data_IF_156116828901
#
_entry.id   IF_156116828901
#
_cell.length_a   1.000
_cell.length_b   1.000
_cell.length_c   1.000
_cell.angle_alpha   90.00
_cell.angle_beta   90.00
_cell.angle_gamma   90.00
#
_symmetry.space_group_name_H-M   'P 1'
#
loop_
_entity.id
_entity.type
_entity.pdbx_description
1 polymer ?
#
# COMPACT_ATOMS: atom_id res chain seq x y z
N UNK A 1 10.33 -30.46 -63.93
CA UNK A 1 11.32 -30.22 -63.83
C UNK A 1 11.65 -29.92 -62.23
N UNK A 2 12.16 -30.68 -61.47
CA UNK A 2 13.00 -31.67 -61.76
C UNK A 2 13.41 -32.69 -60.46
N UNK A 3 13.94 -33.94 -59.98
CA UNK A 3 15.28 -34.35 -59.83
C UNK A 3 15.59 -34.29 -58.28
N UNK A 4 15.44 -35.43 -57.48
CA UNK A 4 16.13 -36.43 -57.49
C UNK A 4 15.78 -37.22 -55.72
N UNK A 5 15.77 -38.21 -55.93
CA UNK A 5 16.33 -39.60 -55.79
C UNK A 5 17.84 -39.58 -54.90
N UNK A 6 16.97 -40.95 -54.28
CA UNK A 6 17.82 -41.61 -53.35
C UNK A 6 19.22 -41.90 -52.51
N UNK A 7 19.47 -42.12 -51.88
CA UNK A 7 20.34 -43.29 -51.33
C UNK A 7 20.12 -43.75 -49.94
N UNK A 8 20.01 -45.21 -49.90
CA UNK A 8 20.09 -46.20 -50.49
C UNK A 8 21.06 -46.74 -49.27
N UNK A 9 20.73 -48.38 -48.80
CA UNK A 9 21.43 -49.13 -48.08
C UNK A 9 21.83 -49.24 -46.71
N UNK A 10 22.23 -50.68 -45.85
CA UNK A 10 21.37 -51.72 -46.19
C UNK A 10 21.31 -52.63 -45.55
N UNK A 11 21.45 -53.97 -45.12
CA UNK A 11 21.67 -54.92 -44.72
C UNK A 11 21.57 -55.43 -43.34
N UNK A 12 20.25 -56.42 -43.01
CA UNK A 12 20.61 -58.21 -43.57
C UNK A 12 21.64 -58.48 -42.53
N UNK A 13 21.25 -59.62 -41.90
CA UNK A 13 20.76 -60.92 -41.92
C UNK A 13 21.00 -61.91 -40.61
N UNK A 14 20.20 -62.62 -40.61
CA UNK A 14 20.71 -64.05 -40.32
C UNK A 14 20.67 -64.11 -38.67
N UNK A 15 20.59 -64.91 -38.14
CA UNK A 15 19.70 -66.23 -37.55
C UNK A 15 20.65 -67.20 -37.24
N UNK A 16 20.72 -67.56 -36.32
CA UNK A 16 21.06 -69.37 -35.76
C UNK A 16 21.27 -69.20 -34.46
N UNK A 17 20.15 -69.32 -33.33
CA UNK A 17 19.64 -71.01 -33.00
C UNK A 17 21.12 -71.92 -33.38
N UNK A 18 22.18 -71.74 -32.07
CA UNK A 18 22.39 -73.50 -31.70
C UNK A 18 22.67 -73.20 -30.21
N UNK A 19 21.80 -73.71 -29.48
CA UNK A 19 21.68 -73.41 -27.79
C UNK A 19 20.69 -73.76 -27.51
N UNK A 20 19.39 -74.73 -27.88
CA UNK A 20 18.05 -74.91 -27.22
C UNK A 20 18.36 -75.66 -25.91
N UNK A 21 19.47 -76.55 -26.30
CA UNK A 21 19.94 -76.95 -24.71
C UNK A 21 20.46 -76.05 -23.91
N UNK A 22 20.96 -74.85 -23.68
CA UNK A 22 21.88 -74.33 -23.07
C UNK A 22 20.97 -72.94 -22.69
N UNK A 23 19.82 -72.75 -23.59
CA UNK A 23 18.55 -71.97 -23.22
C UNK A 23 17.44 -72.36 -22.11
N UNK A 24 17.19 -73.77 -22.77
CA UNK A 24 16.47 -74.21 -21.80
C UNK A 24 17.03 -74.86 -20.35
N UNK A 25 18.54 -75.51 -20.39
CA UNK A 25 19.01 -75.34 -18.81
C UNK A 25 19.37 -74.02 -18.50
N UNK A 26 19.12 -72.84 -19.28
CA UNK A 26 19.57 -71.76 -18.29
C UNK A 26 18.16 -71.06 -17.49
N UNK A 27 17.13 -71.76 -18.25
CA UNK A 27 15.55 -71.01 -18.01
C UNK A 27 15.39 -71.99 -17.59
N UNK A 28 15.89 -73.68 -16.92
CA UNK A 28 15.35 -74.27 -15.83
C UNK A 28 16.15 -74.09 -14.82
N UNK A 29 17.70 -73.73 -15.03
CA UNK A 29 18.36 -73.22 -13.74
C UNK A 29 17.94 -72.00 -13.49
N UNK A 30 17.10 -70.93 -13.75
CA UNK A 30 16.89 -70.02 -13.18
C UNK A 30 15.15 -70.19 -13.06
N UNK A 31 14.83 -70.89 -13.09
CA UNK A 31 13.19 -71.64 -12.48
C UNK A 31 13.96 -72.08 -10.69
N UNK A 32 14.48 -73.24 -10.74
CA UNK A 32 15.27 -73.84 -9.91
C UNK A 32 16.32 -72.71 -8.86
N UNK A 33 16.26 -71.60 -9.15
CA UNK A 33 16.76 -71.22 -8.70
C UNK A 33 15.33 -69.97 -8.25
N UNK A 34 14.75 -69.10 -8.70
CA UNK A 34 13.15 -68.53 -7.99
C UNK A 34 12.85 -69.59 -7.47
N UNK A 35 13.08 -71.63 -7.64
CA UNK A 35 12.32 -71.57 -6.61
C UNK A 35 12.27 -72.45 -5.03
N UNK A 36 14.45 -72.05 -5.37
CA UNK A 36 15.15 -72.03 -4.07
C UNK A 36 14.77 -70.70 -2.97
N UNK A 37 14.56 -69.76 -3.80
CA UNK A 37 13.87 -68.68 -2.69
C UNK A 37 13.14 -69.02 -1.75
N UNK A 38 13.29 -68.74 -0.70
CA UNK A 38 12.38 -69.14 0.38
C UNK A 38 10.93 -68.01 -0.11
N UNK A 39 9.76 -68.59 0.56
CA UNK A 39 8.63 -67.97 0.58
C UNK A 39 8.31 -66.32 0.62
N UNK A 40 8.83 -66.19 1.95
CA UNK A 40 9.54 -64.72 2.05
C UNK A 40 9.61 -63.54 1.68
N UNK A 41 10.47 -64.19 0.86
CA UNK A 41 11.43 -63.25 -0.31
C UNK A 41 10.06 -62.83 -1.69
N UNK A 42 9.46 -63.62 -1.90
CA UNK A 42 8.41 -63.31 -3.07
C UNK A 42 7.31 -62.42 -2.12
N UNK A 43 6.96 -62.78 -0.80
CA UNK A 43 6.00 -61.70 -0.43
C UNK A 43 6.90 -60.28 -0.18
N UNK A 44 8.18 -60.51 0.43
CA UNK A 44 8.78 -58.85 0.23
C UNK A 44 8.66 -58.06 -1.05
N UNK A 45 9.22 -59.01 -1.97
CA UNK A 45 9.23 -58.38 -3.31
C UNK A 45 7.77 -58.01 -4.01
N UNK A 46 6.27 -58.52 -3.81
CA UNK A 46 5.17 -58.45 -3.70
C UNK A 46 4.51 -57.10 -3.01
N UNK A 47 5.35 -56.89 -1.45
CA UNK A 47 4.71 -56.21 -0.97
C UNK A 47 5.51 -54.44 -1.35
N UNK A 48 7.19 -54.66 -1.58
CA UNK A 48 7.99 -53.67 -2.25
C UNK A 48 7.17 -52.76 -3.65
N UNK A 49 6.78 -53.75 -4.90
CA UNK A 49 6.24 -53.56 -5.54
C UNK A 49 4.78 -52.76 -5.73
N UNK A 50 3.83 -53.48 -4.79
CA UNK A 50 2.68 -52.67 -4.48
C UNK A 50 2.80 -51.03 -3.48
N UNK A 51 3.94 -51.03 -2.80
CA UNK A 51 4.07 -49.81 -1.92
C UNK A 51 4.71 -48.66 -3.18
N UNK A 52 5.70 -49.22 -4.07
CA UNK A 52 5.66 -48.39 -5.17
C UNK A 52 4.89 -48.36 -5.82
N UNK A 53 3.76 -48.95 -6.68
CA UNK A 53 2.86 -48.74 -7.95
C UNK A 53 1.92 -47.77 -6.71
N UNK A 54 1.36 -47.60 -5.41
CA UNK A 54 0.43 -46.45 -4.48
C UNK A 54 1.56 -45.47 -4.00
N UNK A 55 2.76 -45.21 -4.00
CA UNK A 55 3.86 -44.33 -3.96
C UNK A 55 3.34 -43.33 -5.22
N UNK A 56 3.72 -44.31 -6.37
CA UNK A 56 3.24 -43.66 -7.78
C UNK A 56 1.68 -42.89 -8.10
N UNK A 57 0.94 -44.04 -7.61
CA UNK A 57 -0.40 -43.12 -7.49
C UNK A 57 -0.86 -42.09 -6.77
N UNK A 58 -0.34 -41.87 -5.48
CA UNK A 58 -0.48 -41.42 -4.54
C UNK A 58 0.42 -39.50 -5.04
N UNK A 59 1.50 -39.91 -5.92
CA UNK A 59 2.39 -38.80 -5.97
C UNK A 59 1.25 -38.28 -7.21
N UNK A 60 0.83 -39.13 -8.33
CA UNK A 60 0.00 -38.25 -9.44
C UNK A 60 -1.12 -37.79 -8.99
N UNK A 61 -2.18 -37.83 -7.68
CA UNK A 61 -2.99 -37.56 -7.63
C UNK A 61 -2.64 -36.55 -6.70
N UNK A 62 -1.52 -35.88 -6.03
CA UNK A 62 -1.13 -34.97 -5.15
C UNK A 62 -0.85 -33.88 -6.50
N UNK A 63 -0.45 -34.25 -7.46
CA UNK A 63 0.23 -33.30 -8.91
C UNK A 63 -0.58 -32.62 -9.59
N UNK A 64 -1.98 -33.77 -9.35
CA UNK A 64 -3.31 -33.01 -10.08
C UNK A 64 -4.06 -32.21 -9.43
N UNK A 65 -4.03 -32.45 -8.21
CA UNK A 65 -4.45 -31.11 -7.27
C UNK A 65 -3.73 -29.90 -6.80
N UNK A 66 -2.90 -30.58 -7.13
CA UNK A 66 -1.83 -28.63 -7.20
C UNK A 66 -2.27 -28.03 -8.28
N UNK A 67 -1.86 -28.52 -9.78
CA UNK A 67 -2.74 -27.93 -10.51
C UNK A 67 -3.88 -27.77 -11.10
N UNK A 68 -5.00 -28.68 -10.37
CA UNK A 68 -6.12 -27.78 -10.75
C UNK A 68 -6.21 -26.53 -9.60
N UNK A 69 -5.79 -26.71 -8.50
CA UNK A 69 -5.60 -25.71 -7.59
C UNK A 69 -5.01 -24.15 -7.63
N UNK A 70 -4.14 -24.54 -8.53
CA UNK A 70 -3.32 -23.66 -9.09
C UNK A 70 -4.48 -22.71 -10.57
N UNK A 71 -5.07 -23.50 -11.08
CA UNK A 71 -5.50 -23.02 -12.39
C UNK A 71 -7.09 -22.79 -11.73
N UNK A 72 -7.39 -22.87 -10.28
CA UNK A 72 -8.71 -22.30 -9.57
C UNK A 72 -8.03 -20.82 -9.32
N UNK A 73 -7.32 -21.09 -8.77
CA UNK A 73 -6.81 -19.73 -7.92
C UNK A 73 -6.23 -18.84 -8.78
N UNK A 74 -6.20 -19.30 -9.88
CA UNK A 74 -5.90 -18.32 -10.99
C UNK A 74 -7.63 -17.38 -12.06
N UNK A 75 -8.18 -18.95 -11.69
CA UNK A 75 -9.69 -18.16 -12.22
C UNK A 75 -10.09 -17.43 -11.00
N UNK A 76 -9.92 -17.23 -9.98
CA UNK A 76 -10.63 -16.87 -8.67
C UNK A 76 -10.04 -15.31 -8.87
N UNK A 77 -8.91 -15.26 -9.17
CA UNK A 77 -8.09 -13.94 -9.35
C UNK A 77 -8.80 -13.15 -10.47
N UNK A 78 -8.93 -14.01 -11.87
CA UNK A 78 -9.17 -13.41 -12.64
C UNK A 78 -10.67 -12.79 -12.91
N UNK A 79 -11.44 -13.66 -12.29
CA UNK A 79 -13.37 -13.46 -11.62
C UNK A 79 -12.99 -12.34 -10.93
N UNK A 80 -12.11 -11.93 -9.99
CA UNK A 80 -12.15 -10.82 -8.88
C UNK A 80 -11.86 -9.64 -9.16
N UNK A 81 -10.44 -10.10 -10.44
CA UNK A 81 -10.60 -9.12 -11.43
C UNK A 81 -11.41 -8.29 -12.17
N UNK A 82 -12.13 -9.17 -12.79
CA UNK A 82 -12.96 -9.09 -14.03
C UNK A 82 -14.35 -8.14 -13.14
N UNK A 83 -14.77 -8.60 -12.11
CA UNK A 83 -15.79 -7.62 -10.77
C UNK A 83 -15.19 -6.66 -10.36
N UNK A 84 -13.88 -6.30 -10.21
CA UNK A 84 -13.79 -5.21 -9.80
C UNK A 84 -13.63 -4.00 -10.87
N UNK A 85 -12.91 -4.75 -12.00
CA UNK A 85 -13.00 -4.20 -13.47
C UNK A 85 -14.71 -3.21 -13.90
N UNK A 86 -15.30 -4.50 -13.45
CA UNK A 86 -16.83 -4.32 -13.98
C UNK A 86 -17.46 -3.43 -12.54
N UNK A 87 -17.56 -3.20 -11.54
CA UNK A 87 -17.43 -2.30 -10.28
C UNK A 87 -17.24 -0.91 -10.72
N UNK A 88 -15.96 -1.06 -11.02
CA UNK A 88 -15.39 0.35 -11.49
C UNK A 88 -15.84 1.08 -13.02
N UNK A 89 -16.84 0.23 -13.71
CA UNK A 89 -17.28 0.40 -14.89
C UNK A 89 -18.21 1.48 -14.53
N UNK A 90 -19.09 0.60 -13.99
CA UNK A 90 -20.71 0.60 -13.54
C UNK A 90 -20.78 2.01 -12.50
N UNK A 91 -19.35 1.97 -11.59
CA UNK A 91 -19.51 3.80 -10.93
C UNK A 91 -19.34 4.37 -11.68
N UNK A 92 -18.17 4.42 -12.58
CA UNK A 92 -18.07 5.46 -13.76
C UNK A 92 -18.89 5.55 -14.57
N UNK A 93 -19.85 5.09 -14.97
CA UNK A 93 -20.86 5.13 -15.77
C UNK A 93 -21.98 6.08 -15.16
N UNK A 94 -22.38 5.42 -13.82
CA UNK A 94 -23.50 6.00 -12.71
C UNK A 94 -22.71 7.59 -12.39
N UNK A 95 -21.48 7.67 -12.49
CA UNK A 95 -20.97 8.75 -12.05
C UNK A 95 -21.10 10.25 -13.37
N UNK A 96 -20.87 9.64 -14.16
CA UNK A 96 -20.95 10.35 -15.79
C UNK A 96 -22.65 10.38 -16.23
N UNK A 97 -23.52 9.78 -15.96
CA UNK A 97 -24.67 9.65 -15.92
C UNK A 97 -25.61 10.76 -14.92
N UNK A 98 -24.95 10.84 -13.75
CA UNK A 98 -25.26 11.79 -12.46
C UNK A 98 -24.91 13.09 -13.02
N UNK A 99 -23.62 13.43 -13.38
CA UNK A 99 -22.73 14.27 -13.94
C UNK A 99 -23.57 15.28 -15.16
N UNK A 100 -24.09 13.91 -16.38
CA UNK A 100 -24.86 14.46 -17.42
C UNK A 100 -26.05 15.37 -16.60
N UNK A 101 -26.88 14.59 -15.78
CA UNK A 101 -28.15 15.21 -15.53
C UNK A 101 -28.44 16.77 -14.83
N UNK A 102 -26.88 16.44 -13.92
CA UNK A 102 -26.66 18.04 -13.73
C UNK A 102 -26.20 18.58 -14.47
N UNK A 103 -25.99 18.58 -15.26
CA UNK A 103 -25.89 19.74 -16.17
C UNK A 103 -26.49 20.04 -17.29
N UNK A 104 -27.71 19.07 -17.07
CA UNK A 104 -28.83 19.02 -18.06
C UNK A 104 -29.82 20.33 -17.45
N UNK A 105 -30.30 19.76 -15.69
CA UNK A 105 -30.59 20.44 -15.17
C UNK A 105 -30.32 21.86 -14.54
N UNK A 106 -28.99 22.12 -14.65
CA UNK A 106 -28.41 23.59 -13.58
C UNK A 106 -27.47 24.32 -14.93
N UNK A 107 -27.64 23.65 -16.00
CA UNK A 107 -26.75 24.01 -16.76
C UNK A 107 -24.65 23.96 -16.52
N UNK A 108 -23.84 23.64 -17.53
CA UNK A 108 -22.79 23.41 -17.10
C UNK A 108 -21.80 24.11 -16.15
N UNK A 109 -22.00 25.71 -16.21
CA UNK A 109 -20.96 26.06 -15.07
C UNK A 109 -21.84 26.22 -13.64
N UNK A 110 -23.53 26.35 -13.36
CA UNK A 110 -23.92 25.79 -12.19
C UNK A 110 -23.56 24.70 -11.44
N UNK A 111 -23.72 23.95 -12.19
CA UNK A 111 -23.14 22.19 -12.16
C UNK A 111 -22.09 22.16 -11.53
N UNK A 112 -21.19 22.63 -12.03
CA UNK A 112 -19.71 22.64 -11.44
C UNK A 112 -19.65 23.43 -10.11
N UNK A 113 -20.41 24.60 -10.06
CA UNK A 113 -20.51 25.32 -8.30
C UNK A 113 -20.91 24.04 -7.38
N UNK A 114 -22.52 24.05 -7.85
CA UNK A 114 -22.36 22.65 -6.89
C UNK A 114 -21.61 21.11 -6.81
N UNK A 115 -21.08 20.93 -7.63
CA UNK A 115 -19.98 20.09 -7.57
C UNK A 115 -18.47 20.58 -6.52
N UNK A 116 -18.24 21.97 -6.37
CA UNK A 116 -17.67 21.87 -6.00
C UNK A 116 -17.81 22.33 -4.93
N UNK A 117 -19.15 22.98 -4.35
CA UNK A 117 -19.60 22.97 -2.81
C UNK A 117 -19.87 21.42 -1.84
N UNK A 118 -20.08 20.08 -2.85
CA UNK A 118 -20.07 19.37 -2.43
C UNK A 118 -18.89 18.32 -2.26
N UNK A 119 -17.83 18.57 -2.74
CA UNK A 119 -16.54 18.99 -2.59
C UNK A 119 -16.00 19.25 -1.49
N UNK A 120 -16.44 20.81 -1.27
CA UNK A 120 -16.28 21.26 0.00
C UNK A 120 -16.60 20.55 1.60
N UNK A 121 -17.76 20.35 1.09
CA UNK A 121 -18.90 19.65 2.54
C UNK A 121 -18.12 18.43 2.93
N UNK A 122 -17.58 17.64 1.70
CA UNK A 122 -17.28 16.13 1.91
C UNK A 122 -15.55 16.89 2.67
N UNK A 123 -14.69 17.53 1.91
CA UNK A 123 -13.38 18.02 2.62
C UNK A 123 -13.74 18.44 4.18
N UNK A 124 -14.91 19.03 4.38
CA UNK A 124 -15.22 19.38 6.18
C UNK A 124 -15.26 18.39 6.97
N UNK A 125 -16.51 17.26 6.84
CA UNK A 125 -16.99 16.33 7.30
C UNK A 125 -15.88 14.91 7.18
N UNK A 126 -14.47 15.35 6.16
CA UNK A 126 -13.20 14.09 6.24
C UNK A 126 -12.83 15.20 7.43
N UNK A 127 -12.41 16.30 7.91
CA UNK A 127 -11.36 16.90 8.53
C UNK A 127 -11.35 16.05 9.83
N UNK A 128 -10.06 16.53 10.61
CA UNK A 128 -9.91 16.02 11.95
C UNK A 128 -10.98 16.93 12.79
N UNK A 129 -10.86 18.25 12.90
CA UNK A 129 -11.87 19.00 12.98
C UNK A 129 -13.57 18.43 13.44
N UNK A 130 -13.98 18.28 12.01
CA UNK A 130 -14.85 17.51 12.53
C UNK A 130 -15.20 15.73 13.30
N UNK A 131 -14.44 15.51 12.76
CA UNK A 131 -14.21 14.11 13.86
C UNK A 131 -13.65 14.14 15.36
N UNK A 132 -13.04 14.88 15.58
CA UNK A 132 -12.42 15.18 16.97
C UNK A 132 -13.92 16.58 17.70
N UNK A 133 -14.93 16.40 17.20
CA UNK A 133 -16.25 16.89 17.83
C UNK A 133 -15.46 19.13 17.28
N UNK A 134 -14.66 19.28 16.77
CA UNK A 134 -14.01 20.91 17.54
C UNK A 134 -15.22 21.96 16.33
N UNK A 135 -15.79 21.17 15.18
CA UNK A 135 -16.84 21.91 14.29
C UNK A 135 -18.15 22.01 15.21
N UNK A 136 -19.08 20.62 15.89
CA UNK A 136 -19.98 20.28 16.51
C UNK A 136 -20.65 19.57 15.14
N UNK A 137 -22.26 19.68 15.84
CA UNK A 137 -22.90 18.93 14.29
C UNK A 137 -23.27 20.02 13.31
N UNK A 138 -22.48 19.45 12.08
CA UNK A 138 -22.50 20.74 10.59
C UNK A 138 -23.31 19.79 9.61
N UNK A 139 -24.86 20.45 9.58
CA UNK A 139 -25.36 19.92 8.56
C UNK A 139 -25.88 21.11 7.49
N UNK A 140 -24.74 20.36 6.29
CA UNK A 140 -25.29 21.77 5.17
C UNK A 140 -26.11 21.34 4.08
N UNK A 141 -26.89 20.32 4.54
CA UNK A 141 -28.05 19.66 3.71
C UNK A 141 -28.98 21.08 2.95
N UNK A 142 -29.28 21.52 4.02
CA UNK A 142 -30.21 23.00 3.68
C UNK A 142 -29.54 23.89 3.11
N UNK A 143 -28.15 23.98 2.54
CA UNK A 143 -27.21 25.07 2.00
C UNK A 143 -27.35 24.12 0.62
N UNK A 144 -26.77 22.94 0.11
CA UNK A 144 -26.61 22.47 -0.69
C UNK A 144 -28.06 22.41 -1.49
N UNK A 145 -29.13 22.29 -0.96
CA UNK A 145 -30.60 21.95 -1.32
C UNK A 145 -30.28 23.90 -2.29
N UNK A 146 -30.62 24.47 -0.89
CA UNK A 146 -30.70 25.60 -1.38
C UNK A 146 -29.80 26.34 -2.41
N UNK A 147 -28.58 25.97 -3.20
CA UNK A 147 -27.54 26.43 -4.19
C UNK A 147 -28.32 25.60 -5.30
N UNK A 148 -28.84 24.45 -5.01
CA UNK A 148 -29.02 23.46 -6.19
C UNK A 148 -30.75 24.17 -6.64
N UNK A 149 -31.27 24.24 -5.90
CA UNK A 149 -32.92 25.19 -6.14
C UNK A 149 -32.74 26.24 -7.14
N UNK A 150 -32.12 27.25 -6.37
CA UNK A 150 -31.87 28.42 -7.19
C UNK A 150 -30.88 28.90 -8.46
N UNK A 151 -30.29 27.66 -8.47
CA UNK A 151 -29.44 27.27 -9.80
C UNK A 151 -30.53 26.77 -11.02
N UNK A 152 -31.55 25.26 -10.87
CA UNK A 152 -32.19 25.11 -10.95
C UNK A 152 -33.64 25.87 -11.73
N UNK A 153 -33.81 26.90 -10.75
CA UNK A 153 -34.38 28.14 -11.22
C UNK A 153 -33.88 29.32 -12.05
N UNK A 154 -33.27 29.39 -12.21
CA UNK A 154 -32.41 30.13 -12.74
C UNK A 154 -32.14 29.75 -14.27
N UNK A 155 -31.78 28.08 -14.41
CA UNK A 155 -31.14 28.14 -15.69
C UNK A 155 -32.66 27.59 -16.06
N UNK A 156 -33.58 27.20 -15.51
CA UNK A 156 -35.14 27.53 -15.89
C UNK A 156 -35.65 28.56 -16.64
N UNK A 157 -35.40 29.37 -15.74
CA UNK A 157 -35.88 30.94 -16.06
C UNK A 157 -35.13 31.42 -17.81
N UNK A 158 -34.62 31.16 -17.63
CA UNK A 158 -33.16 31.36 -18.62
C UNK A 158 -33.34 30.03 -19.95
N UNK A 159 -33.91 29.48 -19.82
CA UNK A 159 -34.47 28.37 -20.78
C UNK A 159 -35.31 29.17 -21.48
N UNK A 160 -36.57 29.22 -20.85
CA UNK A 160 -37.74 29.39 -21.46
C UNK A 160 -37.39 31.35 -21.62
N UNK A 161 -36.75 32.06 -21.05
CA UNK A 161 -36.58 33.67 -21.55
C UNK A 161 -35.45 33.64 -23.01
N UNK A 162 -34.67 32.33 -23.09
CA UNK A 162 -33.76 32.26 -24.46
C UNK A 162 -34.95 31.97 -25.61
N UNK A 163 -36.24 31.05 -25.56
CA UNK A 163 -36.72 30.50 -26.18
C UNK A 163 -38.00 31.55 -26.78
N UNK A 164 -38.61 32.83 -25.55
CA UNK A 164 -39.52 33.93 -25.56
C UNK A 164 -38.34 34.67 -26.73
N UNK A 165 -37.29 35.34 -26.50
CA UNK A 165 -36.36 36.28 -27.34
C UNK A 165 -36.33 35.64 -28.68
N UNK A 166 -36.32 34.78 -28.84
CA UNK A 166 -36.32 33.73 -30.09
C UNK A 166 -37.27 34.32 -31.32
N UNK A 167 -38.42 34.24 -30.67
CA UNK A 167 -39.76 34.51 -31.23
C UNK A 167 -39.69 35.77 -32.08
N UNK A 168 -39.85 35.56 -33.47
CA UNK A 168 -39.94 37.17 -34.32
C UNK A 168 -41.46 38.25 -33.57
N UNK A 169 -40.90 39.64 -34.26
CA UNK A 169 -41.92 40.64 -33.82
C UNK A 169 -42.08 40.48 -32.54
N UNK A 170 -41.26 40.69 -31.25
CA UNK A 170 -41.48 40.64 -29.81
C UNK A 170 -42.51 42.11 -29.01
N UNK A 171 -43.71 41.96 -28.56
CA UNK A 171 -44.48 43.11 -28.05
C UNK A 171 -43.13 44.07 -26.68
N UNK A 172 -44.04 44.85 -26.44
CA UNK A 172 -43.55 45.87 -25.55
C UNK A 172 -43.75 44.80 -24.10
N UNK A 173 -44.66 44.61 -24.07
CA UNK A 173 -44.67 43.08 -22.38
C UNK A 173 -43.31 42.16 -22.66
N UNK A 174 -43.37 41.22 -23.87
CA UNK A 174 -42.27 40.12 -23.81
C UNK A 174 -41.20 40.94 -23.59
N UNK A 175 -40.11 42.63 -23.87
CA UNK A 175 -39.00 42.83 -23.25
C UNK A 175 -39.43 43.25 -22.24
N UNK A 176 -40.64 43.60 -21.42
CA UNK A 176 -40.04 43.67 -19.89
C UNK A 176 -40.25 42.39 -19.28
N UNK A 177 -40.90 41.52 -19.36
CA UNK A 177 -40.70 40.03 -18.94
C UNK A 177 -39.61 39.30 -19.19
N UNK A 178 -38.56 39.18 -20.46
CA UNK A 178 -37.66 38.92 -20.72
C UNK A 178 -36.44 39.88 -19.65
N UNK A 179 -36.94 40.91 -19.28
CA UNK A 179 -35.91 42.14 -18.49
C UNK A 179 -35.78 41.17 -17.28
N UNK A 180 -36.96 41.59 -16.79
CA UNK A 180 -37.60 40.63 -15.36
C UNK A 180 -36.63 39.62 -15.15
N UNK A 181 -37.21 38.53 -15.76
CA UNK A 181 -37.04 36.97 -16.18
C UNK A 181 -35.05 37.15 -16.03
N UNK A 182 -34.65 37.77 -17.08
CA UNK A 182 -32.92 37.74 -16.89
C UNK A 182 -32.34 38.29 -15.34
N UNK A 183 -32.84 39.57 -15.10
CA UNK A 183 -32.67 39.75 -13.64
C UNK A 183 -32.99 39.16 -12.61
N UNK A 184 -34.12 37.79 -12.60
CA UNK A 184 -34.74 37.47 -11.42
C UNK A 184 -33.51 36.80 -11.57
N UNK A 185 -33.29 35.24 -12.86
CA UNK A 185 -32.39 34.78 -12.82
C UNK A 185 -30.58 35.09 -12.37
N UNK A 186 -30.36 36.09 -12.92
CA UNK A 186 -29.13 36.45 -11.97
C UNK A 186 -28.94 36.71 -10.35
N UNK A 187 -30.13 37.11 -9.73
CA UNK A 187 -30.44 36.97 -8.28
C UNK A 187 -30.48 35.98 -8.24
N UNK A 188 -31.01 35.08 -9.01
CA UNK A 188 -30.48 33.45 -8.14
C UNK A 188 -29.46 32.88 -7.91
N UNK A 189 -28.98 33.42 -9.37
CA UNK A 189 -27.26 32.58 -9.40
C UNK A 189 -26.69 33.32 -8.47
N UNK A 190 -26.48 34.73 -8.22
CA UNK A 190 -25.60 35.56 -7.33
C UNK A 190 -25.55 34.95 -6.04
N UNK A 191 -27.31 34.80 -5.42
CA UNK A 191 -27.31 33.94 -4.14
C UNK A 191 -27.03 32.87 -3.72
N UNK A 192 -27.04 31.86 -4.99
CA UNK A 192 -26.07 30.64 -4.83
C UNK A 192 -24.75 30.66 -4.85
N UNK A 193 -24.02 31.46 -5.41
CA UNK A 193 -22.99 31.50 -5.45
C UNK A 193 -21.95 32.00 -4.50
N UNK A 194 -22.90 33.21 -4.21
CA UNK A 194 -22.27 33.63 -2.46
C UNK A 194 -22.31 32.33 -1.86
N UNK A 195 -23.49 31.90 -1.55
CA UNK A 195 -23.45 30.53 -0.96
C UNK A 195 -22.71 29.46 -0.59
N UNK A 196 -22.04 28.96 -2.30
CA UNK A 196 -21.15 27.84 -2.34
C UNK A 196 -19.78 28.50 -1.96
N UNK A 197 -19.65 30.08 -1.99
CA UNK A 197 -18.14 30.55 -1.41
C UNK A 197 -18.37 30.65 0.37
N UNK A 198 -19.00 30.59 0.69
CA UNK A 198 -19.29 30.60 2.23
C UNK A 198 -18.76 29.11 2.69
N UNK A 199 -19.83 28.19 2.10
CA UNK A 199 -19.02 26.41 1.85
C UNK A 199 -17.48 26.24 2.02
N UNK A 200 -16.97 27.12 0.67
CA UNK A 200 -16.08 26.85 0.65
C UNK A 200 -14.84 27.39 1.22
N UNK A 201 -15.74 28.95 2.30
CA UNK A 201 -14.35 29.41 3.33
C UNK A 201 -14.51 28.28 4.48
N UNK A 202 -15.78 27.84 4.38
CA UNK A 202 -15.83 26.61 6.02
C UNK A 202 -14.85 25.71 6.27
N UNK A 203 -14.88 25.07 4.66
CA UNK A 203 -13.73 24.16 4.37
C UNK A 203 -11.85 24.47 4.60
N UNK A 204 -12.12 25.77 4.03
CA UNK A 204 -10.47 25.99 4.15
C UNK A 204 -10.48 26.29 6.01
N UNK A 205 -11.44 26.72 6.33
CA UNK A 205 -11.20 26.74 8.11
C UNK A 205 -11.12 25.75 8.95
N UNK A 206 -11.76 24.92 8.30
CA UNK A 206 -11.67 23.20 8.93
C UNK A 206 -10.03 22.81 8.52
N UNK A 207 -10.04 23.59 7.56
CA UNK A 207 -8.24 22.91 7.22
C UNK A 207 -7.24 22.99 8.19
N UNK A 208 -7.75 24.61 8.74
CA UNK A 208 -7.12 25.62 9.27
C UNK A 208 -6.75 24.69 10.54
N UNK A 209 -7.72 24.24 11.11
CA UNK A 209 -7.53 23.75 12.60
C UNK A 209 -7.01 22.50 12.44
N UNK A 210 -7.47 21.55 11.39
CA UNK A 210 -6.40 20.73 11.22
C UNK A 210 -4.96 20.73 11.11
N UNK A 211 -4.97 21.79 10.73
CA UNK A 211 -3.09 21.94 10.79
C UNK A 211 -2.80 22.81 12.23
N UNK A 212 -3.58 23.34 12.85
CA UNK A 212 -3.03 23.83 14.57
C UNK A 212 -2.83 22.24 15.23
N UNK A 213 -4.18 21.40 14.97
CA UNK A 213 -4.05 20.21 15.77
C UNK A 213 -3.00 19.60 15.76
N UNK A 214 -2.71 19.23 14.31
CA UNK A 214 -1.39 18.61 13.89
C UNK A 214 -0.15 19.12 14.28
N UNK A 215 -0.12 20.65 14.17
CA UNK A 215 1.40 21.01 15.03
C UNK A 215 0.77 20.91 16.26
N UNK A 216 -0.18 20.92 16.97
CA UNK A 216 0.09 21.19 18.69
C UNK A 216 0.48 19.67 19.29
N UNK A 217 0.07 18.56 18.27
CA UNK A 217 0.48 17.25 18.31
C UNK A 217 2.15 16.96 18.46
N UNK A 218 2.50 17.77 17.08
CA UNK A 218 3.84 18.02 16.92
C UNK A 218 4.86 18.23 18.45
N UNK A 219 4.34 19.52 18.33
CA UNK A 219 4.98 20.26 19.59
C UNK A 219 4.72 19.20 21.07
N UNK A 220 3.54 18.97 21.18
CA UNK A 220 4.05 18.18 22.46
C UNK A 220 4.80 16.68 22.78
N UNK A 221 4.74 16.23 21.22
CA UNK A 221 6.00 15.07 20.91
C UNK A 221 7.32 15.41 21.30
N UNK A 222 7.73 16.26 20.45
CA UNK A 222 8.70 17.33 20.81
C UNK A 222 8.85 18.00 22.16
N UNK A 223 8.45 18.04 22.98
CA UNK A 223 8.66 18.14 24.64
C UNK A 223 8.75 17.18 25.07
N UNK A 224 8.18 15.95 24.74
CA UNK A 224 8.10 14.76 25.25
C UNK A 224 9.52 14.68 25.32
N UNK A 225 10.29 14.42 24.27
CA UNK A 225 11.30 13.80 23.72
C UNK A 225 12.62 14.90 24.22
N UNK A 226 11.96 16.00 24.16
CA UNK A 226 13.10 17.04 25.02
C UNK A 226 13.57 16.79 26.60
N UNK A 227 12.19 16.46 27.09
CA UNK A 227 11.79 16.10 28.47
C UNK A 227 12.78 14.92 28.71
N UNK A 228 12.61 13.63 27.92
CA UNK A 228 13.26 12.72 28.24
C UNK A 228 14.62 12.29 27.67
N UNK A 229 15.44 13.28 26.74
CA UNK A 229 16.64 13.68 26.60
C UNK A 229 17.26 14.16 27.69
N UNK A 230 16.59 15.50 28.13
CA UNK A 230 17.40 16.25 29.10
C UNK A 230 17.41 15.53 30.22
N UNK A 231 16.35 14.42 30.76
CA UNK A 231 16.49 13.21 31.77
C UNK A 231 17.60 12.68 31.77
N UNK A 232 17.86 12.03 30.22
CA UNK A 232 19.08 11.06 30.00
C UNK A 232 20.32 11.95 30.12
N UNK A 233 20.66 12.98 29.49
CA UNK A 233 21.44 13.37 29.35
C UNK A 233 21.95 14.18 30.97
N UNK A 234 21.06 14.75 31.74
CA UNK A 234 21.38 14.34 33.38
C UNK A 234 21.49 13.89 34.12
N UNK A 235 21.36 12.33 33.72
CA UNK A 235 21.60 11.31 34.53
C UNK A 235 22.77 10.85 33.71
N UNK A 236 23.52 10.99 32.85
CA UNK A 236 24.97 11.01 32.18
C UNK A 236 25.73 12.39 33.05
N UNK A 237 25.18 13.31 33.01
CA UNK A 237 26.17 14.75 33.84
C UNK A 237 26.32 14.19 35.11
N UNK A 238 25.25 14.03 35.67
CA UNK A 238 25.01 14.10 37.39
C UNK A 238 25.12 12.68 38.16
N UNK A 239 24.45 11.55 37.27
CA UNK A 239 24.27 10.30 37.89
C UNK A 239 25.73 9.47 38.19
N UNK A 240 26.47 10.15 37.12
CA UNK A 240 28.19 9.61 37.39
C UNK A 240 28.46 9.92 39.05
N UNK A 241 28.11 11.33 39.70
CA UNK A 241 28.52 11.79 40.74
C UNK A 241 27.74 11.11 42.32
N UNK A 242 26.74 10.31 41.71
CA UNK A 242 26.00 8.89 42.94
C UNK A 242 26.87 7.98 42.75
N UNK A 243 28.17 7.34 42.08
CA UNK A 243 28.96 6.07 42.08
C UNK A 243 30.03 6.94 43.36
N UNK A 244 30.20 6.63 44.15
CA UNK A 244 31.55 7.11 45.44
C UNK A 244 32.36 7.59 44.89
N UNK A 245 32.83 8.82 44.75
CA UNK A 245 34.13 9.57 44.21
C UNK A 245 35.18 8.68 43.99
N UNK A 246 35.34 8.08 42.37
CA UNK A 246 36.68 7.66 42.32
C UNK A 246 37.36 8.63 41.52
N UNK A 247 37.50 9.38 42.21
CA UNK A 247 38.86 10.46 42.36
C UNK A 247 39.42 9.24 42.81
N UNK A 248 40.82 8.77 41.85
CA UNK A 248 41.83 8.21 42.47
C UNK A 248 42.50 9.32 43.46
N UNK A 249 42.10 8.61 45.07
CA UNK A 249 42.65 8.95 45.98
C UNK A 249 44.32 8.65 45.69
N UNK A 250 44.66 7.04 44.78
CA UNK A 250 45.89 6.98 44.30
C UNK A 250 45.78 7.08 43.35
N UNK A 251 46.02 8.42 42.03
CA UNK A 251 46.54 8.48 41.24
C UNK A 251 47.76 7.35 40.81
N UNK A 252 47.83 6.90 40.22
CA UNK A 252 49.43 6.11 39.69
C UNK A 252 50.06 7.39 39.23
N UNK A 253 49.77 8.30 38.37
CA UNK A 253 50.57 9.27 38.09
C UNK A 253 51.01 10.29 39.31
N UNK A 254 50.34 10.13 40.28
CA UNK A 254 50.99 11.37 41.28
C UNK A 254 52.16 10.46 41.81
N UNK A 255 51.60 8.83 42.43
CA UNK A 255 52.88 8.24 42.53
C UNK A 255 53.77 8.26 41.94
N UNK A 256 53.75 8.19 40.63
CA UNK A 256 54.96 8.33 39.70
C UNK A 256 55.85 9.86 40.08
N UNK A 257 55.20 10.84 39.82
CA UNK A 257 55.81 12.05 40.13
C UNK A 257 56.32 12.42 41.49
N UNK A 258 55.90 11.92 42.66
CA UNK A 258 55.91 11.58 43.60
C UNK A 258 57.91 11.11 44.24
N UNK A 259 57.62 9.91 43.41
CA UNK A 259 58.67 8.94 43.28
C UNK A 259 59.83 9.65 42.45
N UNK A 260 59.42 10.51 41.51
CA UNK A 260 60.63 11.38 40.32
C UNK A 260 61.04 12.35 40.63
N UNK A 261 60.21 13.22 41.81
CA UNK A 261 60.79 14.11 42.84
C UNK A 261 61.84 13.58 43.95
N UNK A 262 61.40 12.36 44.38
CA UNK A 262 61.91 11.79 45.45
C UNK A 262 63.37 11.41 44.77
N UNK A 263 63.56 10.48 43.87
CA UNK A 263 64.89 10.52 43.08
C UNK A 263 65.67 11.66 42.72
N UNK A 264 65.28 12.79 42.23
CA UNK A 264 65.86 13.55 41.56
C UNK A 264 66.50 14.40 42.71
N UNK A 265 65.27 14.55 43.93
CA UNK A 265 66.41 14.87 45.38
C UNK A 265 67.10 14.08 46.17
N UNK A 266 67.21 12.92 46.42
CA UNK A 266 68.28 11.69 46.32
C UNK A 266 69.80 12.43 45.24
N UNK A 267 69.34 12.30 44.05
CA UNK A 267 70.65 12.68 43.25
C UNK A 267 71.67 14.18 43.28
N UNK A 268 70.29 15.12 43.87
CA UNK A 268 70.70 16.13 44.35
C UNK A 268 71.85 16.40 45.18
N UNK A 269 71.38 15.78 46.51
CA UNK A 269 71.95 15.80 47.53
C UNK A 269 73.20 14.75 47.79
N UNK A 270 73.28 13.38 46.83
CA UNK A 270 74.73 13.24 46.49
C UNK A 270 75.53 14.08 45.84
N UNK A 271 74.93 14.11 44.34
CA UNK A 271 75.37 15.55 43.84
C UNK A 271 76.31 16.69 44.80
N UNK A 272 75.48 17.33 45.60
CA UNK A 272 76.24 18.19 46.49
C UNK A 272 76.84 17.71 47.40
N UNK A 273 77.03 16.33 48.43
CA UNK A 273 77.62 15.59 48.93
C UNK A 273 79.38 15.76 48.08
N UNK A 274 79.17 15.52 47.05
CA UNK A 274 80.40 14.93 45.86
C UNK A 274 81.08 16.66 45.38
N UNK A 275 80.55 17.02 45.58
CA UNK A 275 80.76 18.76 45.13
C UNK A 275 81.24 19.63 46.53
N UNK A 276 81.16 19.00 47.42
CA UNK A 276 81.34 20.09 48.64
C UNK A 276 82.51 19.27 49.60
N UNK A 277 83.13 17.98 49.20
CA UNK A 277 84.24 17.53 49.73
C UNK A 277 85.86 17.28 48.37
N UNK A 278 85.56 18.83 48.07
CA UNK A 278 86.66 19.10 47.25
C UNK A 278 87.18 20.47 47.95
#
# INVERSE_FOLDING_TARGET
>A
MGQRSEWGLGMGSKRSSDGSGAIGGAIFFVIVLIAMVPKPVWIAIGIGVAVIVLGWVAYRIFEAVEKSRAEAAERERAEQAARAAAAKREREERARTEKQRRIDTLGKANAALVESALRAVKQIAGSEAARAGWLGDVDFTADIRGITENFQKAHALRGVAGKLSALDKPSAEDRVILAEAKTTAANLERTAIERVELVGKCAVEAQLIDKSLRTEREDARVAEQRAELHAKLSAMLYGIGAAPNTTPEDSAVDAVMARVQAYREIKYQIEQARDGQS
#
